data_IF_667467879991
#
_entry.id   IF_667467879991
#
_cell.length_a   1.000
_cell.length_b   1.000
_cell.length_c   1.000
_cell.angle_alpha   90.00
_cell.angle_beta   90.00
_cell.angle_gamma   90.00
#
_symmetry.space_group_name_H-M   'P 1'
#
loop_
_entity.id
_entity.type
_entity.pdbx_description
1 polymer ?
#
# COMPACT_ATOMS: atom_id res chain seq x y z
N UNK A 1 14.19 2.99 -17.58
CA UNK A 1 12.64 3.10 -17.93
C UNK A 1 12.41 4.42 -18.09
N UNK A 2 12.10 4.91 -19.40
CA UNK A 2 12.02 6.49 -19.65
C UNK A 2 10.53 6.70 -18.72
N UNK A 3 10.73 7.85 -18.37
CA UNK A 3 9.17 8.94 -17.50
C UNK A 3 8.59 8.92 -18.75
N UNK A 4 6.82 8.90 -18.54
CA UNK A 4 6.07 9.09 -19.65
C UNK A 4 5.58 10.42 -19.14
N UNK A 5 5.53 11.52 -19.89
CA UNK A 5 5.12 12.22 -19.54
C UNK A 5 3.09 12.50 -19.96
N UNK A 6 2.50 13.16 -19.35
CA UNK A 6 1.00 13.04 -19.69
C UNK A 6 0.98 14.86 -19.79
N UNK A 7 0.55 15.18 -20.80
CA UNK A 7 0.22 16.39 -21.49
C UNK A 7 -1.04 17.44 -20.78
N UNK A 8 -1.18 17.85 -21.42
CA UNK A 8 -2.89 18.50 -20.98
C UNK A 8 -3.62 17.64 -22.41
N UNK A 9 -2.96 17.70 -23.55
CA UNK A 9 -4.23 17.27 -24.60
C UNK A 9 -4.64 16.03 -24.01
N UNK A 10 -3.12 14.97 -23.48
CA UNK A 10 -4.20 13.71 -23.13
C UNK A 10 -4.55 13.91 -21.77
N UNK A 11 -4.61 15.13 -20.87
CA UNK A 11 -5.66 14.74 -19.95
C UNK A 11 -7.17 15.55 -19.70
N UNK A 12 -7.46 16.26 -21.29
CA UNK A 12 -8.52 16.52 -21.45
C UNK A 12 -9.13 15.56 -22.55
N UNK A 13 -8.29 14.64 -23.22
CA UNK A 13 -8.96 13.61 -23.73
C UNK A 13 -9.40 12.34 -22.99
N UNK A 14 -8.56 11.80 -21.74
CA UNK A 14 -9.18 11.31 -20.65
C UNK A 14 -10.28 11.91 -19.97
N UNK A 15 -10.17 13.04 -19.99
CA UNK A 15 -11.81 13.71 -19.08
C UNK A 15 -13.22 13.73 -20.59
N UNK A 16 -12.84 13.79 -21.75
CA UNK A 16 -14.01 13.48 -22.68
C UNK A 16 -14.52 12.10 -23.25
N UNK A 17 -13.38 11.52 -21.94
CA UNK A 17 -13.62 9.57 -22.33
C UNK A 17 -14.32 9.64 -21.10
N UNK A 18 -14.77 10.44 -20.46
CA UNK A 18 -15.47 10.25 -18.53
C UNK A 18 -14.23 10.04 -17.74
N UNK A 19 -12.86 9.52 -17.98
CA UNK A 19 -12.03 9.20 -17.11
C UNK A 19 -11.94 10.07 -16.41
N UNK A 20 -12.24 9.80 -14.63
CA UNK A 20 -12.12 11.07 -13.45
C UNK A 20 -11.14 10.62 -12.47
N UNK A 21 -10.14 9.51 -12.95
CA UNK A 21 -9.38 9.19 -12.11
C UNK A 21 -8.37 8.81 -12.64
N UNK A 22 -7.20 9.53 -12.27
CA UNK A 22 -5.61 9.51 -12.82
C UNK A 22 -4.65 8.62 -11.95
N UNK A 23 -4.06 7.29 -12.35
CA UNK A 23 -3.27 7.01 -11.35
C UNK A 23 -1.86 7.42 -12.09
N UNK A 24 -0.74 8.00 -11.14
CA UNK A 24 0.88 8.27 -11.84
C UNK A 24 1.56 7.57 -11.12
N UNK A 25 1.28 6.16 -11.41
CA UNK A 25 2.29 4.84 -11.03
C UNK A 25 3.52 4.88 -12.23
N UNK A 26 4.37 4.44 -12.15
CA UNK A 26 5.19 4.39 -13.02
C UNK A 26 6.40 4.87 -13.82
N UNK A 27 6.41 5.83 -13.07
CA UNK A 27 7.85 7.22 -13.53
C UNK A 27 6.10 8.04 -14.39
N UNK A 28 5.23 7.57 -14.25
CA UNK A 28 4.84 9.40 -15.23
C UNK A 28 4.72 10.86 -14.37
N UNK A 29 5.15 11.38 -15.57
CA UNK A 29 5.06 12.91 -14.85
C UNK A 29 3.93 13.68 -15.58
N UNK A 30 3.39 14.52 -14.57
CA UNK A 30 2.48 15.54 -15.14
C UNK A 30 2.86 16.45 -15.55
N UNK A 31 2.55 17.24 -16.23
CA UNK A 31 2.65 18.76 -16.65
C UNK A 31 2.02 19.50 -15.96
N UNK A 32 2.52 20.77 -15.44
CA UNK A 32 1.64 21.72 -14.44
C UNK A 32 -0.02 22.09 -15.34
N UNK A 33 0.29 22.56 -16.16
CA UNK A 33 -0.95 22.59 -17.06
C UNK A 33 -2.08 21.42 -17.01
N UNK A 34 -1.50 20.20 -17.41
CA UNK A 34 -2.22 18.98 -17.08
C UNK A 34 -2.87 19.05 -15.81
N UNK A 35 -2.05 19.41 -14.62
CA UNK A 35 -2.43 19.05 -13.17
C UNK A 35 -3.86 20.18 -12.78
N UNK A 36 -3.14 21.44 -13.22
CA UNK A 36 -4.55 22.31 -13.06
C UNK A 36 -5.88 22.07 -13.53
N UNK A 37 -5.53 21.42 -15.12
CA UNK A 37 -6.83 21.19 -16.03
C UNK A 37 -7.49 19.92 -14.79
N UNK A 38 -7.23 19.12 -14.25
CA UNK A 38 -7.06 17.71 -13.81
C UNK A 38 -8.16 18.56 -12.48
N UNK A 39 -7.37 19.17 -11.76
CA UNK A 39 -7.82 19.89 -10.33
C UNK A 39 -9.38 20.44 -10.49
N UNK A 40 -9.58 21.31 -11.72
CA UNK A 40 -10.43 22.37 -11.88
C UNK A 40 -11.81 21.56 -12.80
N UNK A 41 -11.33 20.21 -12.82
CA UNK A 41 -12.72 19.32 -13.83
C UNK A 41 -13.03 18.25 -12.50
N UNK A 42 -12.29 18.58 -11.05
CA UNK A 42 -12.70 17.42 -10.73
C UNK A 42 -12.32 15.84 -10.61
N UNK A 43 -11.22 15.96 -11.50
CA UNK A 43 -10.19 14.35 -11.53
C UNK A 43 -9.38 14.00 -10.31
N UNK A 44 -9.72 12.87 -9.97
CA UNK A 44 -8.88 12.46 -8.62
C UNK A 44 -7.49 12.09 -9.19
N UNK A 45 -6.54 12.85 -9.04
CA UNK A 45 -5.02 11.79 -8.65
C UNK A 45 -4.37 11.33 -7.59
N UNK A 46 -3.92 9.84 -8.15
CA UNK A 46 -3.34 9.27 -7.46
C UNK A 46 -1.81 9.32 -7.72
N UNK A 47 -1.18 9.71 -6.79
CA UNK A 47 0.12 9.32 -6.90
C UNK A 47 0.92 8.49 -5.93
N UNK A 48 0.24 7.31 -6.30
CA UNK A 48 1.19 5.86 -5.89
C UNK A 48 3.00 6.47 -5.73
N UNK A 49 3.25 7.08 -4.64
CA UNK A 49 4.41 7.25 -4.34
C UNK A 49 5.36 5.56 -4.86
N UNK A 50 6.07 5.65 -5.29
CA UNK A 50 6.91 3.98 -5.48
C UNK A 50 7.31 3.63 -3.43
N UNK A 51 6.46 3.22 -2.86
CA UNK A 51 6.36 2.65 -1.67
C UNK A 51 6.68 0.93 -2.60
N UNK A 52 8.20 0.75 -2.50
CA UNK A 52 8.52 -0.13 -2.55
C UNK A 52 7.66 -1.72 -2.34
N UNK A 53 7.31 -2.43 -2.74
CA UNK A 53 6.40 -3.61 -2.36
C UNK A 53 7.20 -4.06 -2.09
N UNK A 54 7.36 -4.37 -0.90
CA UNK A 54 7.80 -4.99 0.49
C UNK A 54 5.77 -5.47 0.48
N UNK A 55 5.78 -6.51 0.08
CA UNK A 55 4.11 -7.08 0.24
C UNK A 55 3.63 -6.43 1.30
N UNK A 56 2.51 -6.06 1.47
CA UNK A 56 1.60 -5.33 2.82
C UNK A 56 1.44 -6.59 3.62
N UNK A 57 1.43 -7.31 2.88
CA UNK A 57 1.32 -9.37 3.65
C UNK A 57 2.84 -9.00 4.51
N UNK A 58 3.94 -9.17 4.54
CA UNK A 58 5.07 -9.13 5.42
C UNK A 58 5.22 -8.17 6.31
N UNK A 59 4.76 -6.41 6.13
CA UNK A 59 4.97 -5.94 7.41
C UNK A 59 3.89 -6.25 8.02
N UNK A 60 2.11 -6.52 7.73
CA UNK A 60 1.30 -7.40 8.60
C UNK A 60 1.63 -8.28 9.31
N UNK A 61 2.15 -8.83 8.52
CA UNK A 61 2.85 -10.44 9.61
C UNK A 61 3.50 -9.80 10.68
N UNK A 62 4.72 -9.13 10.51
CA UNK A 62 5.40 -8.30 11.29
C UNK A 62 4.96 -7.51 12.51
N UNK A 63 3.97 -7.14 12.32
CA UNK A 63 2.58 -6.04 13.40
C UNK A 63 2.46 -7.30 14.06
N UNK A 64 1.60 -8.27 13.69
CA UNK A 64 0.74 -9.12 14.29
C UNK A 64 1.72 -10.07 15.16
N UNK A 65 3.20 -10.58 14.87
CA UNK A 65 4.23 -11.38 15.46
C UNK A 65 4.35 -10.79 16.50
N UNK A 66 4.79 -9.76 16.19
CA UNK A 66 4.94 -8.20 17.61
C UNK A 66 4.11 -8.10 18.31
N UNK A 67 2.71 -8.20 18.13
CA UNK A 67 1.45 -7.74 18.95
C UNK A 67 1.31 -9.31 20.11
N UNK A 68 1.31 -10.58 19.37
CA UNK A 68 1.30 -11.83 19.78
C UNK A 68 2.25 -11.91 20.65
N UNK A 69 3.95 -11.48 20.68
CA UNK A 69 4.78 -11.27 21.78
C UNK A 69 4.66 -10.27 22.95
N UNK A 70 4.09 -9.50 22.72
CA UNK A 70 3.69 -8.24 23.41
C UNK A 70 2.99 -8.66 24.27
N UNK A 71 1.23 -9.57 23.95
CA UNK A 71 0.41 -10.04 24.89
C UNK A 71 1.20 -11.56 25.60
N UNK A 72 2.06 -11.91 25.09
CA UNK A 72 2.56 -13.59 26.02
C UNK A 72 3.26 -12.66 26.90
N UNK A 73 3.99 -11.31 27.02
CA UNK A 73 4.94 -11.19 27.67
C UNK A 73 3.73 -10.32 28.85
N UNK A 74 3.35 -9.52 28.34
CA UNK A 74 2.90 -8.23 29.29
C UNK A 74 1.39 -8.95 29.95
N UNK A 75 0.18 -9.53 29.32
CA UNK A 75 -0.82 -9.64 30.09
C UNK A 75 -0.37 -11.39 30.76
N UNK A 76 0.23 -12.44 29.93
CA UNK A 76 0.45 -13.61 30.99
C UNK A 76 1.45 -14.19 31.06
N UNK A 77 2.67 -13.19 31.08
CA UNK A 77 3.84 -13.19 31.93
C UNK A 77 4.88 -14.01 31.65
N UNK A 78 4.88 -15.07 30.45
CA UNK A 78 5.43 -15.96 29.97
C UNK A 78 7.06 -14.96 29.24
N UNK A 79 7.39 -16.00 30.34
CA UNK A 79 9.14 -14.86 30.03
C UNK A 79 9.98 -16.11 29.36
N UNK A 80 9.53 -17.25 29.22
CA UNK A 80 10.17 -18.75 28.50
C UNK A 80 10.00 -18.48 26.98
N UNK A 81 11.26 -17.71 26.49
CA UNK A 81 11.23 -17.32 24.86
C UNK A 81 10.88 -18.48 23.96
N UNK A 82 11.28 -19.39 24.37
CA UNK A 82 11.01 -21.09 23.95
C UNK A 82 9.65 -21.15 23.67
N UNK A 83 8.64 -20.99 24.43
CA UNK A 83 7.46 -21.08 24.69
C UNK A 83 6.84 -20.12 23.97
N UNK A 84 7.16 -19.14 24.14
CA UNK A 84 6.43 -17.38 23.28
C UNK A 84 6.97 -18.28 21.75
N UNK A 85 8.19 -18.61 21.57
CA UNK A 85 8.30 -18.64 19.62
C UNK A 85 7.42 -19.50 19.24
N UNK A 86 7.13 -20.70 20.35
CA UNK A 86 6.07 -21.53 20.12
C UNK A 86 4.46 -21.37 19.71
N UNK A 87 4.32 -21.01 20.57
CA UNK A 87 2.93 -20.31 20.25
C UNK A 87 2.62 -19.42 19.48
N UNK A 88 3.65 -18.50 19.26
CA UNK A 88 3.97 -17.59 18.02
C UNK A 88 4.09 -17.98 16.95
N UNK A 89 4.50 -18.87 16.24
CA UNK A 89 4.78 -19.65 15.82
C UNK A 89 3.13 -20.32 14.74
N UNK A 90 2.26 -21.45 15.56
CA UNK A 90 1.55 -22.01 15.82
C UNK A 90 0.17 -21.16 15.71
N UNK A 91 0.69 -19.72 16.40
CA UNK A 91 -0.52 -18.98 15.69
C UNK A 91 -0.24 -18.46 14.36
N UNK A 92 1.00 -18.09 13.95
CA UNK A 92 1.10 -17.58 12.79
C UNK A 92 0.60 -18.89 11.64
N UNK A 93 0.77 -19.79 12.30
CA UNK A 93 0.55 -21.03 10.70
C UNK A 93 -1.14 -21.18 10.79
N UNK A 94 -1.88 -20.42 11.78
CA UNK A 94 -3.49 -20.78 11.89
C UNK A 94 -3.84 -19.64 11.15
N UNK A 95 -3.30 -18.44 10.80
CA UNK A 95 -3.90 -17.09 10.12
C UNK A 95 -4.20 -17.49 8.92
N UNK A 96 -5.59 -17.05 8.62
CA UNK A 96 -5.65 -17.34 7.28
C UNK A 96 -5.08 -16.32 5.98
N UNK A 97 -4.63 -17.20 4.83
CA UNK A 97 -4.38 -16.54 3.79
C UNK A 97 -5.23 -15.33 3.34
N UNK A 98 -6.70 -15.52 3.29
CA UNK A 98 -7.95 -14.31 3.12
C UNK A 98 -7.04 -13.29 3.77
N UNK A 99 -6.84 -12.79 4.57
CA UNK A 99 -6.38 -10.96 5.26
C UNK A 99 -5.20 -10.73 4.50
N UNK A 100 -4.33 -11.31 3.07
CA UNK A 100 -3.23 -10.76 2.70
C UNK A 100 -3.41 -10.59 1.34
N UNK A 101 -4.55 -10.49 0.48
CA UNK A 101 -4.93 -10.28 -0.82
C UNK A 101 -6.13 -9.03 -0.63
#
# INVERSE_FOLDING_TARGET
MGNKLITFNEIQRMYCKGIREISLTGGKILTPGAKDFALERGMTLSYEEKMTKKPQSDMLRREIKESIEAILKNEYEILQQDKIDEITTRVMKHLPNKLLY
#
